data_IF_883860414438
#
_entry.id   IF_883860414438
#
_cell.length_a   1.000
_cell.length_b   1.000
_cell.length_c   1.000
_cell.angle_alpha   90.00
_cell.angle_beta   90.00
_cell.angle_gamma   90.00
#
_symmetry.space_group_name_H-M   'P 1'
#
loop_
_entity.id
_entity.type
_entity.pdbx_description
1 polymer ?
#
# COMPACT_ATOMS: atom_id res chain seq x y z
N UNK A 1 -2.80 -15.84 12.30
CA UNK A 1 -3.12 -15.72 10.68
C UNK A 1 -2.22 -15.79 10.00
N UNK A 2 -1.21 -14.97 10.23
CA UNK A 2 0.27 -14.79 9.78
C UNK A 2 1.39 -14.90 10.94
N UNK A 3 2.49 -15.79 11.08
CA UNK A 3 4.03 -15.98 11.45
C UNK A 3 5.11 -15.78 10.39
N UNK A 4 5.69 -14.82 10.67
CA UNK A 4 7.00 -14.78 10.29
C UNK A 4 8.57 -14.44 11.23
N UNK A 5 8.90 -15.18 11.25
CA UNK A 5 10.37 -15.49 12.05
C UNK A 5 11.44 -15.60 11.33
N UNK A 6 12.25 -14.11 11.56
CA UNK A 6 13.70 -13.78 11.15
C UNK A 6 13.99 -14.33 9.49
N UNK A 7 13.07 -14.03 8.69
CA UNK A 7 12.65 -14.05 7.36
C UNK A 7 13.70 -13.72 6.53
N UNK A 8 14.42 -14.21 5.77
CA UNK A 8 15.74 -13.81 4.92
C UNK A 8 15.48 -13.79 3.57
N UNK A 9 15.78 -13.22 3.10
CA UNK A 9 16.36 -13.27 1.13
C UNK A 9 17.12 -12.90 0.73
N UNK A 10 17.85 -13.40 -0.09
CA UNK A 10 19.15 -12.95 -0.64
C UNK A 10 18.83 -13.46 -2.04
N UNK A 11 19.20 -12.30 -2.92
CA UNK A 11 19.20 -12.70 -4.67
C UNK A 11 20.51 -12.74 -5.22
N UNK A 12 20.75 -14.15 -5.55
CA UNK A 12 22.70 -13.60 -6.36
C UNK A 12 22.29 -13.47 -7.92
N UNK A 13 22.73 -12.76 -8.36
CA UNK A 13 22.54 -11.89 -9.46
C UNK A 13 24.35 -12.42 -10.04
N UNK A 14 23.87 -12.86 -11.55
CA UNK A 14 24.99 -13.35 -12.17
C UNK A 14 25.66 -12.05 -12.97
N UNK A 15 26.56 -11.64 -12.45
CA UNK A 15 27.89 -10.81 -12.68
C UNK A 15 28.07 -11.13 -14.13
N UNK A 16 27.99 -10.55 -15.90
CA UNK A 16 28.15 -10.71 -16.76
C UNK A 16 29.56 -10.09 -16.47
N UNK A 17 30.62 -11.18 -17.16
CA UNK A 17 32.33 -10.58 -17.31
C UNK A 17 32.51 -10.49 -18.77
N UNK A 18 33.42 -9.66 -18.87
CA UNK A 18 33.69 -8.90 -19.99
C UNK A 18 34.27 -10.02 -21.10
N UNK A 19 35.02 -11.16 -20.22
CA UNK A 19 35.37 -12.36 -20.73
C UNK A 19 34.18 -13.50 -21.19
N UNK A 20 33.69 -14.04 -22.27
CA UNK A 20 32.68 -14.78 -22.46
C UNK A 20 33.47 -16.21 -22.10
N UNK A 21 34.32 -16.93 -22.25
CA UNK A 21 35.03 -17.76 -21.62
C UNK A 21 35.42 -17.99 -20.53
N UNK A 22 35.35 -16.96 -19.51
CA UNK A 22 35.69 -16.82 -18.60
C UNK A 22 33.96 -16.41 -17.62
N UNK A 23 33.44 -15.84 -18.54
CA UNK A 23 32.08 -16.10 -17.35
C UNK A 23 31.32 -17.71 -17.70
N UNK A 24 31.40 -18.40 -18.85
CA UNK A 24 30.85 -19.67 -18.52
C UNK A 24 31.35 -20.73 -17.63
N UNK A 25 32.66 -20.63 -17.49
CA UNK A 25 33.63 -21.18 -16.93
C UNK A 25 33.34 -20.74 -14.87
N UNK A 26 33.83 -19.84 -14.61
CA UNK A 26 34.11 -18.37 -13.48
C UNK A 26 32.77 -17.85 -13.16
N UNK A 27 31.33 -18.04 -13.05
CA UNK A 27 30.50 -17.08 -13.18
C UNK A 27 30.39 -16.63 -11.65
N UNK A 28 30.64 -15.26 -11.69
CA UNK A 28 30.64 -14.49 -10.28
C UNK A 28 29.27 -13.75 -10.11
N UNK A 29 28.80 -14.60 -9.08
CA UNK A 29 27.22 -13.50 -8.46
C UNK A 29 27.58 -12.70 -7.60
N UNK A 30 26.73 -11.78 -7.51
CA UNK A 30 26.40 -10.61 -6.57
C UNK A 30 25.47 -10.68 -6.02
N UNK A 31 25.38 -11.12 -4.30
CA UNK A 31 24.32 -11.29 -3.66
C UNK A 31 23.74 -9.83 -3.35
N UNK A 32 22.71 -9.95 -3.13
CA UNK A 32 21.50 -8.27 -3.28
C UNK A 32 20.51 -9.03 -2.05
N UNK A 33 20.73 -8.72 -0.46
CA UNK A 33 19.68 -8.86 0.34
C UNK A 33 18.61 -8.27 0.24
N UNK A 34 17.77 -9.06 -0.13
CA UNK A 34 16.03 -8.22 -0.15
C UNK A 34 15.03 -8.23 0.70
N UNK A 35 15.50 -8.94 2.01
CA UNK A 35 14.98 -9.11 3.28
C UNK A 35 16.51 -9.70 3.83
N UNK A 36 16.08 -9.54 5.80
CA UNK A 36 17.05 -8.91 6.56
C UNK A 36 16.50 -9.43 8.05
N UNK A 37 15.99 -10.84 8.52
CA UNK A 37 15.60 -11.03 9.71
C UNK A 37 14.52 -10.23 9.85
N UNK A 38 13.50 -9.70 9.13
CA UNK A 38 12.57 -9.57 9.25
C UNK A 38 11.93 -10.85 9.92
N UNK A 39 10.77 -10.39 10.92
CA UNK A 39 9.78 -10.65 12.47
C UNK A 39 8.41 -10.08 11.74
N UNK A 40 6.82 -10.41 12.14
CA UNK A 40 6.24 -9.65 12.70
C UNK A 40 5.02 -10.98 12.22
N UNK A 41 3.99 -10.05 12.92
CA UNK A 41 3.03 -11.48 12.98
C UNK A 41 1.30 -10.25 12.82
N UNK A 42 0.28 -11.49 11.89
CA UNK A 42 -0.90 -10.70 11.42
C UNK A 42 -2.25 -11.37 11.98
N UNK A 43 -2.91 -10.61 12.56
CA UNK A 43 -4.38 -11.03 13.27
C UNK A 43 -5.26 -11.52 11.97
N UNK A 44 -6.25 -11.87 11.95
CA UNK A 44 -7.30 -12.35 11.28
C UNK A 44 -8.43 -11.48 11.47
N UNK A 45 -8.72 -10.69 10.13
CA UNK A 45 -9.37 -9.66 9.91
C UNK A 45 -8.91 -8.40 10.05
N UNK A 46 -7.67 -8.33 9.99
CA UNK A 46 -6.79 -7.10 9.86
C UNK A 46 -6.48 -6.70 8.54
N UNK A 47 -6.62 -5.30 7.93
CA UNK A 47 -5.97 -4.66 7.09
C UNK A 47 -4.72 -4.00 7.33
N UNK A 48 -3.59 -4.37 6.96
CA UNK A 48 -2.09 -4.14 7.20
C UNK A 48 -1.74 -3.39 5.76
N UNK A 49 -0.93 -2.01 6.67
CA UNK A 49 -0.40 -1.48 5.15
C UNK A 49 1.04 -1.70 5.42
N UNK A 50 1.58 -2.18 4.01
CA UNK A 50 3.19 -2.69 4.15
C UNK A 50 3.53 -1.50 2.97
N UNK A 51 4.28 -1.00 3.89
CA UNK A 51 5.42 0.57 2.68
C UNK A 51 6.01 0.49 2.97
N UNK A 52 7.31 1.38 1.91
CA UNK A 52 8.54 1.23 2.27
C UNK A 52 8.84 1.53 0.41
N UNK A 53 10.10 2.58 0.20
CA UNK A 53 10.80 2.98 -0.75
C UNK A 53 11.11 1.83 -1.63
N UNK A 54 10.57 1.84 -3.34
CA UNK A 54 11.13 1.30 -4.27
C UNK A 54 12.46 0.05 -3.80
N UNK A 55 12.61 -1.31 -3.95
CA UNK A 55 13.41 -2.24 -3.58
C UNK A 55 13.63 -2.51 -2.32
N UNK A 56 12.66 -2.11 -1.11
CA UNK A 56 12.44 -1.97 0.39
C UNK A 56 12.77 -3.54 0.74
N UNK A 57 11.87 -4.10 0.19
CA UNK A 57 11.23 -5.79 -0.06
C UNK A 57 10.03 -5.95 -0.15
N UNK A 58 8.90 -5.07 0.05
CA UNK A 58 7.94 -5.18 -0.27
C UNK A 58 7.36 -6.14 -0.67
N UNK A 59 7.39 -6.24 -2.42
CA UNK A 59 6.89 -7.53 -3.04
C UNK A 59 7.57 -8.45 -2.92
N UNK A 60 9.04 -8.81 -2.35
CA UNK A 60 9.68 -9.85 -2.02
C UNK A 60 8.75 -10.59 -1.06
N UNK A 61 8.48 -9.78 0.64
CA UNK A 61 7.26 -10.52 1.52
C UNK A 61 6.45 -10.79 0.85
N UNK A 62 5.41 -10.32 -0.03
CA UNK A 62 4.31 -10.32 -0.08
C UNK A 62 4.51 -12.39 -0.90
N UNK A 63 5.34 -11.81 -1.96
CA UNK A 63 5.74 -13.16 -2.76
C UNK A 63 6.01 -14.00 -1.81
N UNK A 64 6.81 -14.54 -0.91
CA UNK A 64 6.80 -15.30 0.34
C UNK A 64 5.70 -15.60 0.77
N UNK A 65 5.28 -14.79 1.18
CA UNK A 65 3.99 -15.39 2.22
C UNK A 65 2.58 -15.65 1.30
N UNK A 66 2.67 -15.21 0.15
CA UNK A 66 1.67 -15.81 -1.11
C UNK A 66 2.15 -17.43 -1.67
N UNK A 67 3.62 -18.28 -1.36
CA UNK A 67 4.15 -18.83 -1.92
C UNK A 67 4.57 -18.96 -3.36
N UNK A 68 4.89 -17.88 -3.87
CA UNK A 68 5.29 -17.46 -5.30
C UNK A 68 6.65 -17.96 -5.09
N UNK A 69 7.83 -17.19 -3.93
CA UNK A 69 8.64 -17.14 -3.99
C UNK A 69 9.25 -17.96 -2.54
N UNK A 70 10.72 -18.81 -2.61
CA UNK A 70 11.17 -19.34 -1.55
C UNK A 70 11.87 -18.12 -0.55
N UNK A 71 11.81 -18.53 0.53
CA UNK A 71 12.82 -17.55 1.29
C UNK A 71 14.16 -18.39 1.38
N UNK A 72 15.45 -17.50 1.75
CA UNK A 72 16.57 -17.97 2.29
C UNK A 72 16.86 -18.79 3.55
N UNK A 73 16.00 -18.19 4.54
CA UNK A 73 16.01 -18.68 5.59
C UNK A 73 15.11 -17.98 6.47
N UNK A 74 14.96 -18.37 7.51
CA UNK A 74 13.77 -17.96 8.49
C UNK A 74 12.46 -18.93 8.56
N UNK A 75 11.65 -18.68 8.88
CA UNK A 75 10.22 -19.62 8.94
C UNK A 75 8.64 -18.38 8.72
N UNK A 76 7.83 -19.50 7.87
CA UNK A 76 6.96 -18.48 7.63
C UNK A 76 5.80 -19.13 8.05
N UNK A 77 4.64 -18.74 8.08
CA UNK A 77 3.48 -19.53 8.59
C UNK A 77 2.25 -18.60 8.21
N UNK A 78 1.48 -19.08 7.21
CA UNK A 78 0.18 -18.13 6.90
C UNK A 78 -1.12 -19.22 6.91
N UNK A 79 -1.80 -18.37 7.64
CA UNK A 79 -3.17 -19.77 7.45
C UNK A 79 -2.66 -21.07 8.39
N UNK A 80 -1.67 -21.68 8.86
CA UNK A 80 -1.98 -22.64 9.38
C UNK A 80 -0.86 -23.16 8.50
N UNK A 81 -0.43 -22.63 7.23
CA UNK A 81 0.71 -23.75 6.59
C UNK A 81 1.44 -23.05 6.14
N UNK A 82 2.80 -23.97 5.31
CA UNK A 82 4.08 -23.61 4.86
C UNK A 82 3.84 -22.86 3.62
N UNK A 83 3.56 -21.76 2.99
CA UNK A 83 3.14 -21.61 2.12
C UNK A 83 3.70 -21.32 0.70
N UNK A 84 4.91 -21.91 0.64
CA UNK A 84 6.15 -22.77 -0.20
C UNK A 84 5.69 -24.25 -0.31
N UNK A 85 4.83 -24.75 0.33
CA UNK A 85 4.69 -26.09 -0.48
C UNK A 85 3.11 -26.16 -0.79
N UNK A 86 2.67 -25.20 -1.67
CA UNK A 86 1.68 -24.78 -2.92
C UNK A 86 0.73 -26.07 -2.21
N UNK A 87 0.22 -26.38 -0.54
CA UNK A 87 -1.19 -27.20 -0.52
C UNK A 87 -2.27 -26.28 -1.36
N UNK A 88 -3.34 -27.47 -1.80
CA UNK A 88 -4.35 -26.89 -2.77
C UNK A 88 -5.07 -26.34 -1.18
N UNK A 89 -5.75 -26.58 -0.51
CA UNK A 89 -6.16 -26.10 0.62
C UNK A 89 -5.89 -24.46 1.02
N UNK A 90 -4.33 -24.58 0.67
CA UNK A 90 -3.78 -23.09 1.03
C UNK A 90 -4.00 -22.32 0.33
N UNK A 91 -4.45 -22.78 -0.85
CA UNK A 91 -4.45 -21.90 -2.42
C UNK A 91 -5.49 -21.32 -2.56
N UNK A 92 -6.47 -22.49 -2.15
CA UNK A 92 -8.23 -21.98 -2.25
C UNK A 92 -8.24 -20.91 -1.17
N UNK A 93 -7.43 -20.62 -0.44
CA UNK A 93 -7.79 -19.28 0.87
C UNK A 93 -7.20 -17.74 0.60
N UNK A 94 -6.33 -18.18 -0.27
CA UNK A 94 -5.56 -16.58 -0.70
C UNK A 94 -6.13 -16.06 -1.98
N UNK A 95 -6.13 -14.69 -2.02
CA UNK A 95 -5.76 -14.09 -3.08
C UNK A 95 -4.38 -13.30 -3.14
N UNK A 96 -3.78 -12.85 -4.38
CA UNK A 96 -2.75 -11.96 -4.94
C UNK A 96 -3.13 -11.41 -6.71
N UNK A 97 -3.20 -10.29 -5.82
CA UNK A 97 -3.90 -9.34 -6.62
C UNK A 97 -2.60 -8.18 -7.16
N UNK A 98 -2.02 -7.91 -7.87
CA UNK A 98 -0.75 -7.01 -8.91
C UNK A 98 -1.23 -5.85 -9.69
N UNK A 99 -1.03 -4.88 -9.51
CA UNK A 99 -1.64 -3.88 -10.30
C UNK A 99 -0.49 -3.57 -11.55
N UNK A 100 0.71 -4.37 -11.75
CA UNK A 100 1.61 -3.96 -12.72
C UNK A 100 1.14 -5.42 -13.22
N UNK A 101 0.05 -6.67 -12.85
CA UNK A 101 0.04 -7.90 -13.99
C UNK A 101 -1.23 -8.10 -14.39
N UNK A 102 -1.67 -8.40 -15.65
CA UNK A 102 -2.96 -9.19 -16.01
C UNK A 102 -3.19 -10.36 -15.29
N UNK A 103 -4.22 -11.00 -15.50
CA UNK A 103 -5.00 -12.29 -15.15
C UNK A 103 -5.56 -12.68 -15.69
N UNK A 104 -6.36 -11.81 -16.33
CA UNK A 104 -7.10 -11.63 -17.52
C UNK A 104 -7.02 -11.82 -18.76
N UNK A 105 -7.74 -13.51 -19.60
CA UNK A 105 -7.38 -13.38 -20.71
C UNK A 105 -7.77 -12.16 -21.81
N UNK A 106 -6.66 -11.43 -22.38
CA UNK A 106 -6.46 -10.19 -23.17
C UNK A 106 -7.61 -10.24 -24.03
N UNK A 107 -7.75 -11.01 -25.08
CA UNK A 107 -8.43 -11.24 -25.90
C UNK A 107 -9.89 -11.88 -25.46
N UNK A 108 -10.57 -11.99 -24.80
CA UNK A 108 -11.95 -12.60 -24.03
C UNK A 108 -12.48 -11.29 -23.62
N UNK A 109 -13.71 -11.65 -23.27
CA UNK A 109 -14.33 -11.25 -22.22
C UNK A 109 -14.58 -11.57 -20.45
N UNK A 110 -14.25 -10.67 -19.97
CA UNK A 110 -13.94 -10.57 -18.47
C UNK A 110 -14.64 -11.87 -17.93
N UNK A 111 -16.40 -12.50 -18.07
CA UNK A 111 -17.33 -13.34 -18.03
C UNK A 111 -15.89 -14.72 -18.36
N UNK A 112 -15.09 -15.01 -18.80
CA UNK A 112 -14.33 -16.23 -19.70
C UNK A 112 -13.66 -16.18 -18.69
N UNK A 113 -13.00 -15.66 -18.12
CA UNK A 113 -11.91 -15.37 -17.16
C UNK A 113 -12.42 -16.15 -15.48
N UNK A 114 -13.36 -15.39 -15.60
CA UNK A 114 -14.44 -15.72 -14.74
C UNK A 114 -15.10 -17.26 -14.35
N UNK A 115 -15.33 -17.74 -15.65
CA UNK A 115 -15.83 -19.13 -15.52
C UNK A 115 -14.62 -19.86 -15.29
N UNK A 116 -13.26 -19.93 -16.27
CA UNK A 116 -12.22 -20.07 -16.00
C UNK A 116 -11.62 -20.52 -14.54
N UNK A 117 -11.97 -19.79 -13.91
CA UNK A 117 -11.46 -19.36 -12.27
C UNK A 117 -12.92 -20.59 -11.38
N UNK A 118 -13.96 -20.27 -11.71
CA UNK A 118 -14.99 -20.74 -11.42
C UNK A 118 -14.66 -22.20 -11.62
N UNK A 119 -14.47 -22.93 -12.22
CA UNK A 119 -13.80 -24.02 -12.42
C UNK A 119 -12.44 -24.72 -11.57
N UNK A 120 -11.69 -23.57 -11.61
CA UNK A 120 -10.16 -23.64 -10.27
C UNK A 120 -10.46 -23.51 -8.92
N UNK A 121 -11.38 -23.09 -8.67
CA UNK A 121 -11.98 -22.93 -7.36
C UNK A 121 -13.06 -23.82 -7.14
N UNK A 122 -13.56 -24.24 -7.96
CA UNK A 122 -14.41 -25.39 -7.72
C UNK A 122 -15.94 -24.78 -7.02
N UNK A 123 -16.34 -23.71 -7.61
CA UNK A 123 -17.29 -23.30 -7.28
C UNK A 123 -18.81 -23.47 -7.90
N UNK A 124 -19.57 -23.41 -7.15
CA UNK A 124 -20.96 -23.93 -7.24
C UNK A 124 -22.01 -22.44 -8.43
N UNK A 125 -22.86 -22.83 -9.60
CA UNK A 125 -23.46 -22.01 -10.28
C UNK A 125 -23.56 -20.69 -9.77
N UNK A 126 -24.37 -21.36 -8.12
CA UNK A 126 -25.12 -20.29 -7.80
C UNK A 126 -24.23 -19.57 -6.90
N UNK A 127 -23.22 -19.45 -6.33
CA UNK A 127 -22.69 -18.70 -5.55
C UNK A 127 -21.81 -18.09 -6.61
N UNK A 128 -21.21 -18.64 -7.76
CA UNK A 128 -20.33 -17.89 -8.68
C UNK A 128 -21.59 -16.86 -9.06
N UNK A 129 -22.79 -16.60 -9.26
CA UNK A 129 -23.30 -15.97 -10.02
C UNK A 129 -23.67 -14.89 -9.01
N UNK A 130 -24.31 -15.26 -7.70
CA UNK A 130 -24.13 -14.08 -6.25
C UNK A 130 -23.04 -13.53 -6.21
N UNK A 131 -21.97 -14.31 -6.16
CA UNK A 131 -20.80 -13.08 -6.11
C UNK A 131 -19.91 -12.43 -6.97
N UNK A 132 -20.64 -12.76 -8.14
CA UNK A 132 -19.83 -12.18 -9.52
C UNK A 132 -21.00 -10.78 -9.77
N UNK A 133 -22.40 -11.14 -8.70
CA UNK A 133 -23.36 -10.22 -9.13
C UNK A 133 -22.98 -9.09 -7.85
N UNK A 134 -22.86 -9.55 -6.73
CA UNK A 134 -22.48 -8.54 -5.36
C UNK A 134 -20.98 -7.72 -5.59
N UNK A 135 -20.09 -8.24 -6.06
CA UNK A 135 -18.61 -7.43 -6.71
C UNK A 135 -18.59 -6.96 -7.85
N UNK A 136 -19.69 -7.34 -8.46
CA UNK A 136 -20.06 -5.95 -9.99
C UNK A 136 -20.83 -5.02 -9.61
N UNK A 137 -22.12 -5.29 -8.42
CA UNK A 137 -22.44 -4.52 -8.11
C UNK A 137 -21.60 -3.10 -7.19
N UNK A 138 -21.04 -3.67 -6.08
CA UNK A 138 -19.83 -3.14 -5.15
C UNK A 138 -18.91 -1.37 -6.51
N UNK A 139 -18.60 -2.82 -7.29
CA UNK A 139 -17.42 -1.66 -8.64
C UNK A 139 -17.98 -0.90 -9.82
N UNK A 140 -19.78 -1.07 -9.36
CA UNK A 140 -20.94 -0.52 -10.57
C UNK A 140 -20.03 -1.04 -11.58
N UNK A 141 -19.89 -2.27 -12.25
CA UNK A 141 -19.45 -2.86 -13.69
C UNK A 141 -19.82 -3.67 -14.01
N UNK A 142 -21.25 -3.99 -14.10
CA UNK A 142 -22.15 -4.76 -14.46
C UNK A 142 -21.85 -5.19 -16.31
N UNK A 143 -22.57 -3.82 -16.80
CA UNK A 143 -22.23 -3.97 -17.93
C UNK A 143 -20.25 -3.85 -18.85
N UNK A 144 -19.69 -4.04 -17.89
CA UNK A 144 -18.06 -4.10 -18.55
C UNK A 144 -17.79 -5.72 -18.75
N UNK A 145 -18.55 -6.23 -18.05
CA UNK A 145 -18.36 -7.80 -17.62
C UNK A 145 -18.20 -8.84 -18.95
N UNK A 146 -19.11 -8.38 -19.98
CA UNK A 146 -19.28 -9.11 -21.40
C UNK A 146 -18.20 -8.31 -22.47
N UNK A 147 -17.50 -7.50 -22.06
CA UNK A 147 -16.61 -6.64 -23.05
C UNK A 147 -15.62 -7.33 -22.64
N UNK A 148 -14.47 -7.58 -24.21
CA UNK A 148 -12.98 -8.14 -24.39
C UNK A 148 -12.36 -7.05 -23.74
N UNK A 149 -11.59 -7.92 -22.27
CA UNK A 149 -10.83 -7.52 -21.73
C UNK A 149 -9.18 -6.18 -22.77
N UNK A 150 -9.11 -6.15 -23.54
CA UNK A 150 -8.61 -5.38 -24.02
C UNK A 150 -8.94 -4.26 -24.37
N UNK A 151 -10.51 -3.67 -24.26
CA UNK A 151 -11.14 -2.77 -24.99
C UNK A 151 -11.68 -1.55 -23.86
N UNK A 152 -10.98 -2.25 -22.24
CA UNK A 152 -11.27 -1.83 -21.19
C UNK A 152 -10.43 -0.93 -21.31
N UNK A 153 -10.14 0.35 -20.42
CA UNK A 153 -9.31 1.29 -19.75
C UNK A 153 -8.40 0.84 -18.13
N UNK A 154 -7.64 0.93 -18.03
CA UNK A 154 -6.87 0.82 -17.06
C UNK A 154 -8.02 0.43 -16.02
N UNK A 155 -8.78 1.38 -15.48
CA UNK A 155 -9.18 1.32 -14.01
C UNK A 155 -10.68 0.28 -14.38
N UNK A 156 -11.35 0.44 -15.68
CA UNK A 156 -12.19 -0.46 -15.80
C UNK A 156 -11.35 -2.29 -15.53
N UNK A 157 -10.30 -2.34 -16.33
CA UNK A 157 -9.48 -3.86 -16.03
C UNK A 157 -9.69 -4.03 -14.67
N UNK A 158 -9.02 -3.46 -14.06
CA UNK A 158 -8.93 -3.52 -12.26
C UNK A 158 -9.73 -3.84 -12.31
N UNK A 159 -10.89 -3.37 -11.88
CA UNK A 159 -12.21 -3.64 -11.76
C UNK A 159 -12.70 -5.22 -12.13
N UNK A 160 -12.41 -5.24 -13.26
CA UNK A 160 -12.41 -6.75 -13.70
C UNK A 160 -11.58 -8.19 -12.54
N UNK A 161 -10.29 -7.67 -12.83
CA UNK A 161 -8.98 -8.27 -12.22
C UNK A 161 -9.26 -8.53 -10.55
N UNK A 162 -10.06 -7.62 -10.12
CA UNK A 162 -10.55 -7.54 -8.79
C UNK A 162 -11.35 -8.48 -8.85
N UNK A 163 -12.76 -8.85 -9.00
CA UNK A 163 -13.69 -10.04 -9.33
C UNK A 163 -12.99 -10.95 -9.64
N UNK A 164 -12.38 -11.07 -10.75
CA UNK A 164 -11.44 -12.68 -11.32
C UNK A 164 -11.20 -12.86 -9.84
N UNK A 165 -10.06 -12.29 -9.22
CA UNK A 165 -8.86 -12.68 -8.16
C UNK A 165 -10.16 -13.17 -7.10
N UNK A 166 -11.24 -12.68 -6.35
CA UNK A 166 -12.06 -12.67 -5.13
C UNK A 166 -13.17 -13.47 -5.42
N UNK A 167 -13.73 -14.37 -6.27
CA UNK A 167 -14.72 -14.90 -6.60
C UNK A 167 -15.10 -16.07 -5.49
N UNK A 168 -13.79 -16.21 -5.33
CA UNK A 168 -13.74 -17.57 -4.36
C UNK A 168 -13.50 -17.39 -3.01
N UNK A 169 -13.85 -15.68 -2.53
CA UNK A 169 -14.10 -15.56 -1.27
C UNK A 169 -12.64 -15.79 -0.17
N UNK A 170 -11.78 -15.46 -0.64
CA UNK A 170 -10.31 -15.69 0.28
C UNK A 170 -10.11 -15.25 1.64
N UNK A 171 -10.00 -15.73 2.37
CA UNK A 171 -9.93 -15.27 3.63
C UNK A 171 -8.32 -14.11 4.08
N UNK A 172 -7.47 -14.54 3.20
CA UNK A 172 -6.28 -13.48 3.00
C UNK A 172 -6.37 -12.71 1.41
N UNK A 173 -5.91 -11.79 1.61
CA UNK A 173 -5.44 -11.43 0.24
C UNK A 173 -4.65 -10.36 -0.05
N UNK A 174 -4.08 -10.49 -0.76
CA UNK A 174 -2.22 -9.47 -1.08
C UNK A 174 -2.51 -8.55 -2.22
N UNK A 175 -2.89 -7.65 -1.70
CA UNK A 175 -2.49 -6.24 -3.28
C UNK A 175 -1.01 -5.46 -3.05
N UNK A 176 -0.70 -5.69 -4.24
CA UNK A 176 0.36 -5.42 -4.42
C UNK A 176 0.23 -4.12 -5.58
N UNK A 177 0.48 -2.89 -4.58
CA UNK A 177 0.62 -1.73 -5.44
C UNK A 177 -0.72 -1.74 -6.37
N UNK A 178 -2.20 -1.63 -6.07
CA UNK A 178 -3.49 -2.01 -6.97
C UNK A 178 -3.66 -0.88 -7.41
N UNK A 179 -3.51 -0.04 -7.29
CA UNK A 179 -3.77 1.88 -7.53
C UNK A 179 -2.80 2.49 -8.35
N UNK A 180 -1.77 1.23 -9.06
CA UNK A 180 -0.79 2.07 -9.83
C UNK A 180 -1.18 2.23 -11.14
N UNK A 181 -1.22 3.48 -11.34
CA UNK A 181 -1.43 4.10 -12.81
C UNK A 181 -2.74 4.13 -13.23
N UNK A 182 -3.36 4.46 -12.11
CA UNK A 182 -4.96 4.86 -12.01
C UNK A 182 -5.46 5.73 -12.10
N UNK A 183 -6.29 7.06 -12.51
CA UNK A 183 -6.92 8.00 -11.93
C UNK A 183 -7.21 8.03 -10.81
N UNK A 184 -7.63 9.19 -10.59
CA UNK A 184 -8.38 9.70 -8.99
C UNK A 184 -9.31 8.77 -9.02
N UNK A 185 -10.20 8.72 -10.12
CA UNK A 185 -11.33 8.45 -9.53
C UNK A 185 -11.55 6.97 -9.50
N UNK A 186 -10.67 6.19 -10.12
CA UNK A 186 -10.58 4.83 -10.86
C UNK A 186 -9.91 4.33 -9.32
N UNK A 187 -8.86 5.17 -8.79
CA UNK A 187 -8.18 4.82 -7.60
C UNK A 187 -9.37 4.87 -6.24
N UNK A 188 -10.04 5.69 -6.43
CA UNK A 188 -10.96 6.19 -4.88
C UNK A 188 -11.99 5.01 -5.29
N UNK A 189 -12.52 4.30 -6.56
CA UNK A 189 -13.59 3.18 -6.58
C UNK A 189 -12.65 1.81 -6.02
N UNK A 190 -11.59 1.59 -6.08
CA UNK A 190 -10.56 0.69 -5.90
C UNK A 190 -10.17 0.28 -4.03
N UNK A 191 -10.42 1.78 -3.70
CA UNK A 191 -10.36 1.82 -1.93
C UNK A 191 -11.82 1.31 -1.68
N UNK A 192 -12.66 2.29 -2.36
CA UNK A 192 -14.09 2.24 -1.22
C UNK A 192 -14.41 0.65 -1.26
N UNK A 193 -14.24 -0.07 -2.93
CA UNK A 193 -13.62 -1.54 -2.94
C UNK A 193 -13.48 -2.26 -1.95
N UNK A 194 -12.18 -2.02 -1.45
CA UNK A 194 -11.15 -3.00 -0.54
C UNK A 194 -11.82 -2.95 0.54
N UNK A 195 -12.56 -1.78 1.53
CA UNK A 195 -13.07 -1.46 2.18
C UNK A 195 -14.17 -2.10 2.52
N UNK A 196 -15.19 -2.23 1.56
CA UNK A 196 -16.71 -2.86 1.57
C UNK A 196 -16.37 -4.08 1.58
N UNK A 197 -15.09 -5.02 0.49
CA UNK A 197 -15.08 -6.35 0.16
C UNK A 197 -14.50 -6.36 1.84
N UNK A 198 -13.59 -5.96 2.34
CA UNK A 198 -13.00 -6.28 4.11
C UNK A 198 -14.30 -6.23 4.74
N UNK A 199 -15.35 -5.46 5.07
CA UNK A 199 -16.29 -5.30 5.81
C UNK A 199 -17.43 -6.11 5.81
N UNK A 200 -17.52 -7.04 4.69
CA UNK A 200 -18.28 -7.65 4.06
C UNK A 200 -18.05 -9.07 4.60
N UNK A 201 -16.75 -9.77 4.14
CA UNK A 201 -16.25 -11.17 4.16
C UNK A 201 -15.26 -11.45 5.10
N UNK A 202 -14.90 -10.27 6.01
CA UNK A 202 -14.06 -10.65 6.73
C UNK A 202 -12.72 -10.68 6.75
N UNK A 203 -12.02 -10.89 5.59
CA UNK A 203 -10.89 -11.03 5.15
C UNK A 203 -9.61 -10.13 5.45
N UNK A 204 -8.70 -10.66 6.04
CA UNK A 204 -7.26 -10.26 6.45
C UNK A 204 -6.33 -9.61 4.96
N UNK A 205 -6.13 -8.54 4.86
CA UNK A 205 -5.51 -7.68 3.81
C UNK A 205 -4.16 -7.32 4.11
N UNK A 206 -3.23 -7.74 3.04
CA UNK A 206 -2.06 -7.35 3.08
C UNK A 206 -1.84 -6.05 2.00
N UNK A 207 -1.78 -4.81 2.60
CA UNK A 207 -1.34 -3.86 1.27
C UNK A 207 0.01 -3.30 1.13
N UNK A 208 0.27 -3.41 -0.09
CA UNK A 208 1.52 -2.74 -0.49
C UNK A 208 1.38 -1.64 -1.19
N UNK A 209 1.55 -0.24 -1.04
CA UNK A 209 1.55 0.65 -1.55
C UNK A 209 2.83 1.60 -1.13
N UNK A 210 2.81 2.30 -2.59
CA UNK A 210 3.89 3.90 -2.11
C UNK A 210 3.11 5.06 -1.81
N UNK A 211 1.80 4.92 -3.24
CA UNK A 211 0.85 6.14 -2.41
C UNK A 211 0.03 5.59 -1.34
N UNK A 212 1.02 6.48 -0.28
CA UNK A 212 0.29 6.57 1.63
C UNK A 212 -1.09 7.03 1.39
N UNK A 213 -1.33 7.88 0.61
CA UNK A 213 -3.02 7.86 0.87
C UNK A 213 -3.72 6.66 0.78
N UNK A 214 -3.34 5.25 -0.01
CA UNK A 214 -4.35 4.27 -0.16
C UNK A 214 -4.46 3.84 1.74
N UNK A 215 -3.04 3.56 2.06
CA UNK A 215 -2.33 3.49 3.34
C UNK A 215 -3.43 3.93 4.48
N UNK A 216 -3.51 5.02 4.73
CA UNK A 216 -3.65 6.23 5.52
C UNK A 216 -5.11 5.90 5.56
N UNK A 217 -5.99 5.77 4.15
CA UNK A 217 -7.78 5.57 4.35
C UNK A 217 -8.12 3.95 4.70
N UNK A 218 -7.11 3.18 4.19
CA UNK A 218 -7.47 1.63 4.24
C UNK A 218 -6.99 1.35 5.66
N UNK A 219 -5.41 1.45 5.68
CA UNK A 219 -5.22 0.36 6.62
C UNK A 219 -4.94 1.21 8.42
N UNK A 220 -5.66 0.49 9.56
CA UNK A 220 -5.32 0.87 11.08
C UNK A 220 -3.36 0.75 11.37
N UNK A 221 -3.47 -0.12 10.77
CA UNK A 221 -1.83 -0.43 11.06
C UNK A 221 -1.07 -0.41 10.05
N UNK A 222 0.59 -0.60 10.21
CA UNK A 222 1.10 -0.04 9.44
C UNK A 222 2.28 -0.83 9.65
N UNK A 223 3.43 -1.69 8.60
CA UNK A 223 4.35 -1.97 8.67
C UNK A 223 5.75 -1.05 7.68
N UNK A 224 6.35 -0.62 8.40
CA UNK A 224 7.33 0.16 7.40
C UNK A 224 8.71 -0.69 7.18
N UNK A 225 8.94 -1.02 6.39
CA UNK A 225 10.31 -1.75 5.89
C UNK A 225 11.23 -0.95 4.90
N UNK A 226 12.42 -0.92 5.15
CA UNK A 226 13.60 0.09 4.30
C UNK A 226 15.02 -1.41 4.56
N UNK A 227 15.38 -1.15 2.77
CA UNK A 227 16.06 -2.08 3.06
C UNK A 227 16.54 -3.29 3.57
N UNK A 228 15.37 -4.18 3.20
CA UNK A 228 14.91 -5.28 4.07
C UNK A 228 14.83 -5.57 5.23
N UNK A 229 14.57 -4.23 5.92
CA UNK A 229 13.77 -4.50 7.83
C UNK A 229 13.27 -3.60 7.81
N UNK A 230 12.12 -3.89 8.79
CA UNK A 230 11.12 -3.14 9.64
C UNK A 230 11.56 -2.40 10.37
N UNK A 231 11.30 -0.97 10.23
CA UNK A 231 11.62 0.32 10.95
C UNK A 231 10.04 0.12 11.81
N UNK A 232 9.40 0.43 11.67
CA UNK A 232 8.05 0.10 12.12
C UNK A 232 6.99 -0.99 12.54
N UNK A 233 6.31 -1.45 13.24
CA UNK A 233 4.85 -1.85 13.15
C UNK A 233 4.61 -1.29 14.49
N UNK A 234 2.99 -1.09 14.08
CA UNK A 234 2.21 -0.43 14.98
C UNK A 234 0.74 0.01 14.10
N UNK A 235 0.12 0.93 14.96
CA UNK A 235 -1.27 1.66 14.64
C UNK A 235 -0.45 3.06 13.95
N UNK A 236 -1.20 3.09 13.14
CA UNK A 236 -1.34 4.38 12.20
C UNK A 236 -0.86 5.63 12.79
N UNK A 237 -1.92 5.74 13.73
CA UNK A 237 -2.22 6.93 14.54
C UNK A 237 -1.35 7.15 15.35
N UNK A 238 -0.51 6.24 16.10
CA UNK A 238 0.82 6.40 17.02
C UNK A 238 2.07 6.70 16.01
N UNK A 239 1.89 6.54 15.16
CA UNK A 239 3.65 6.66 14.18
C UNK A 239 3.54 7.99 14.06
N UNK A 240 1.68 8.37 13.51
CA UNK A 240 1.48 9.98 13.37
C UNK A 240 1.84 10.56 14.86
N UNK A 241 1.04 10.41 15.54
CA UNK A 241 1.13 11.10 17.06
C UNK A 241 2.77 11.02 17.88
N UNK A 242 3.44 10.22 17.42
CA UNK A 242 5.02 10.38 17.68
C UNK A 242 5.98 10.96 17.12
N UNK A 243 6.18 11.04 15.68
CA UNK A 243 6.71 11.74 14.93
C UNK A 243 6.11 13.11 14.31
N UNK A 244 4.80 13.36 14.65
CA UNK A 244 4.30 14.56 13.97
C UNK A 244 4.20 15.35 15.03
N UNK A 245 5.52 16.32 15.40
CA UNK A 245 6.03 17.33 15.90
C UNK A 245 5.59 18.60 15.77
N UNK A 246 5.15 18.89 14.45
CA UNK A 246 4.28 19.91 13.67
C UNK A 246 3.49 20.05 12.78
N UNK A 247 2.93 21.43 13.23
CA UNK A 247 1.85 21.70 12.69
C UNK A 247 1.82 22.76 11.46
N UNK A 248 1.17 22.92 10.21
CA UNK A 248 1.08 23.54 9.33
C UNK A 248 0.19 24.67 9.19
N UNK A 249 0.48 25.75 9.71
CA UNK A 249 -0.73 26.93 9.79
C UNK A 249 -0.79 27.99 8.55
N UNK A 250 -1.92 27.65 7.45
CA UNK A 250 -2.07 28.32 6.74
C UNK A 250 -2.80 29.51 6.55
N UNK A 251 -2.44 31.08 6.13
CA UNK A 251 -3.66 31.92 6.22
C UNK A 251 -4.15 32.42 4.77
N UNK A 252 -4.72 32.82 4.61
CA UNK A 252 -4.99 33.96 3.62
C UNK A 252 -5.61 35.15 3.91
N UNK A 253 -4.83 36.13 3.51
CA UNK A 253 -4.65 37.48 4.28
C UNK A 253 -5.65 38.25 3.83
N UNK A 254 -6.90 39.20 4.15
CA UNK A 254 -7.41 40.16 3.94
C UNK A 254 -7.03 41.42 3.20
N UNK A 255 -5.74 41.57 3.87
CA UNK A 255 -4.92 42.64 3.52
C UNK A 255 -3.28 42.51 4.10
N UNK A 256 -2.24 42.92 3.26
CA UNK A 256 -0.99 42.68 3.22
C UNK A 256 -0.75 43.16 5.07
N UNK A 257 0.17 42.29 5.30
CA UNK A 257 0.73 42.82 7.20
C UNK A 257 2.51 42.83 6.94
N UNK A 258 2.60 43.37 7.65
CA UNK A 258 4.14 43.86 7.92
C UNK A 258 4.84 42.39 7.94
N UNK A 259 6.20 42.04 7.72
CA UNK A 259 7.30 41.46 7.90
C UNK A 259 7.53 40.76 9.18
N UNK A 260 7.51 41.97 10.37
CA UNK A 260 7.45 42.33 11.40
C UNK A 260 6.58 41.20 12.34
N UNK A 261 5.03 41.54 11.98
CA UNK A 261 4.01 40.67 12.38
C UNK A 261 4.14 39.14 11.66
N UNK A 262 4.39 38.89 10.65
CA UNK A 262 4.97 37.83 10.27
C UNK A 262 5.58 36.75 11.16
N UNK A 263 6.64 37.53 11.35
CA UNK A 263 8.04 36.85 12.04
C UNK A 263 7.59 36.74 13.58
N UNK A 264 6.62 37.24 14.18
CA UNK A 264 6.04 37.05 15.76
C UNK A 264 5.53 35.49 16.19
N UNK A 265 5.24 35.18 14.47
CA UNK A 265 4.58 33.97 14.62
C UNK A 265 6.04 32.56 14.20
N UNK A 266 6.76 33.05 13.44
CA UNK A 266 7.80 32.31 13.13
C UNK A 266 8.25 32.48 11.42
N UNK A 267 9.42 32.10 11.48
CA UNK A 267 9.57 31.70 10.24
C UNK A 267 8.71 31.24 8.89
N UNK A 268 8.29 31.97 8.17
CA UNK A 268 7.04 31.43 7.08
C UNK A 268 7.91 30.52 6.10
N UNK A 269 7.07 29.42 5.58
CA UNK A 269 7.63 28.79 4.13
C UNK A 269 7.02 29.47 3.09
N UNK A 270 6.23 30.05 3.22
CA UNK A 270 5.67 30.83 1.92
C UNK A 270 4.80 32.20 2.69
N UNK A 271 5.51 33.08 2.01
CA UNK A 271 5.29 34.34 2.25
C UNK A 271 4.47 35.10 1.18
N UNK A 272 3.71 34.69 0.39
CA UNK A 272 3.33 35.19 -1.01
C UNK A 272 1.99 35.66 -0.55
N UNK A 273 1.44 37.35 -0.26
CA UNK A 273 0.26 37.78 -0.59
C UNK A 273 -0.80 36.94 -1.61
N UNK A 274 -2.10 36.91 -1.34
CA UNK A 274 -2.85 36.61 -0.05
C UNK A 274 -2.17 35.71 0.60
N UNK A 275 -1.71 34.72 0.62
CA UNK A 275 -1.31 33.39 1.24
C UNK A 275 0.26 33.45 2.07
N UNK A 276 0.27 33.30 3.54
CA UNK A 276 1.21 32.79 4.49
C UNK A 276 1.21 31.67 4.87
N UNK A 277 1.91 30.60 4.93
CA UNK A 277 2.03 29.19 5.80
C UNK A 277 3.57 29.20 6.28
N UNK A 278 3.08 28.64 7.85
CA UNK A 278 4.18 28.33 9.07
C UNK A 278 4.27 27.30 9.13
N UNK A 279 5.46 26.63 9.51
CA UNK A 279 5.45 25.45 9.90
C UNK A 279 5.63 25.35 11.71
N UNK A 280 4.99 25.30 12.55
CA UNK A 280 4.72 25.68 14.07
C UNK A 280 5.07 23.95 14.87
N UNK A 281 5.82 24.10 15.87
CA UNK A 281 5.64 23.64 16.85
C UNK A 281 4.62 22.92 17.70
N UNK A 282 3.63 21.39 17.86
CA UNK A 282 2.66 21.54 17.77
C UNK A 282 2.10 21.88 19.72
N UNK A 283 3.10 22.14 20.01
CA UNK A 283 3.31 22.88 21.66
C UNK A 283 2.96 24.09 21.41
N UNK A 284 3.60 24.75 20.45
CA UNK A 284 3.03 26.22 20.28
C UNK A 284 2.11 27.26 19.66
N UNK A 285 1.43 25.39 18.71
CA UNK A 285 -0.14 25.97 18.02
C UNK A 285 -1.07 27.11 19.16
N UNK A 286 -1.15 26.88 20.32
CA UNK A 286 -2.67 27.85 21.32
C UNK A 286 -2.42 28.74 20.93
N UNK A 287 -0.78 29.50 21.16
CA UNK A 287 -0.31 30.50 21.34
C UNK A 287 -0.42 31.18 19.99
N UNK A 288 0.29 30.31 19.29
CA UNK A 288 0.14 31.29 18.10
C UNK A 288 -0.89 31.45 17.06
N UNK A 289 -2.11 30.71 17.26
CA UNK A 289 -3.15 30.96 17.03
C UNK A 289 -4.26 32.05 17.81
N UNK A 290 -3.77 31.78 19.28
CA UNK A 290 -4.16 32.88 19.87
C UNK A 290 -3.83 34.66 19.41
N UNK A 291 -2.65 34.81 18.98
CA UNK A 291 -2.05 35.63 18.54
C UNK A 291 -2.34 35.94 16.91
N UNK A 292 -2.62 35.22 16.25
CA UNK A 292 -3.24 35.45 14.50
C UNK A 292 -4.75 35.82 15.22
N UNK A 293 -5.37 35.50 16.08
CA UNK A 293 -6.85 35.64 15.55
C UNK A 293 -6.97 37.60 16.39
N UNK A 294 -5.73 37.91 17.35
CA UNK A 294 -6.12 39.13 17.56
C UNK A 294 -5.12 40.12 16.56
N UNK A 295 -4.42 39.39 16.14
CA UNK A 295 -3.28 40.52 15.49
C UNK A 295 -3.37 40.41 13.82
N UNK A 296 -3.70 39.48 13.28
CA UNK A 296 -4.14 39.58 12.03
C UNK A 296 -5.49 39.32 11.68
N UNK A 297 -5.71 40.18 10.72
CA UNK A 297 -6.75 40.25 9.46
C UNK A 297 -6.76 39.41 8.43
N UNK A 298 -7.70 37.70 8.50
CA UNK A 298 -7.45 36.71 7.62
C UNK A 298 -8.94 36.61 7.08
N UNK A 299 -9.14 36.14 5.85
CA UNK A 299 -10.22 35.35 5.49
C UNK A 299 -10.26 33.98 5.47
N UNK A 300 -9.17 33.37 5.67
CA UNK A 300 -9.62 31.73 5.96
C UNK A 300 -7.90 31.64 6.85
N UNK A 301 -8.34 30.19 7.27
CA UNK A 301 -7.54 29.85 8.38
C UNK A 301 -7.44 28.11 8.30
N UNK A 302 -6.57 27.64 7.49
CA UNK A 302 -6.36 26.61 8.37
C UNK A 302 -5.13 25.96 9.20
N UNK A 303 -5.21 24.45 9.86
CA UNK A 303 -4.31 24.15 10.65
C UNK A 303 -4.33 22.58 10.33
N UNK A 304 -3.30 22.12 9.29
CA UNK A 304 -3.11 20.76 9.11
C UNK A 304 -2.00 20.03 9.87
N UNK A 305 -2.17 18.82 9.87
CA UNK A 305 -1.08 17.93 10.32
C UNK A 305 0.56 17.53 8.96
N UNK A 306 1.14 17.38 9.89
CA UNK A 306 1.82 17.03 8.84
C UNK A 306 2.42 16.07 7.91
N UNK A 307 2.42 16.17 6.88
CA UNK A 307 1.94 14.78 5.74
C UNK A 307 2.63 13.28 6.42
N UNK A 308 1.61 12.19 6.07
CA UNK A 308 2.52 10.94 6.50
C UNK A 308 4.07 11.32 6.21
N UNK A 309 3.65 11.11 4.81
CA UNK A 309 5.16 11.12 3.54
C UNK A 309 6.32 11.51 4.20
N UNK A 310 6.16 12.66 5.05
CA UNK A 310 7.04 13.93 5.66
C UNK A 310 7.99 12.47 7.08
N UNK A 311 6.33 12.52 7.57
CA UNK A 311 7.00 11.65 8.99
C UNK A 311 7.72 10.17 8.46
N UNK A 312 7.10 9.76 7.39
CA UNK A 312 7.79 8.29 7.35
C UNK A 312 9.29 8.82 6.25
N UNK A 313 9.36 10.11 5.88
CA UNK A 313 10.96 9.65 5.27
C UNK A 313 11.67 10.37 6.53
N UNK A 314 11.18 11.37 7.56
CA UNK A 314 12.09 11.37 8.74
C UNK A 314 12.43 10.10 9.37
N UNK A 315 11.33 8.91 9.22
CA UNK A 315 11.82 7.73 9.70
C UNK A 315 12.77 6.90 9.25
N UNK A 316 12.79 7.05 8.05
CA UNK A 316 14.06 6.16 6.92
C UNK A 316 15.21 7.39 7.61
N UNK A 317 15.44 8.44 7.61
CA UNK A 317 16.62 9.31 8.07
C UNK A 317 17.10 8.66 8.83
N UNK A 318 15.90 8.86 10.38
CA UNK A 318 16.88 8.54 11.36
C UNK A 318 17.62 7.00 12.37
N UNK A 319 16.84 6.11 11.24
CA UNK A 319 17.39 4.46 11.00
C UNK A 319 18.47 4.43 10.40
N UNK A 320 18.96 5.14 9.34
CA UNK A 320 20.01 5.37 8.01
C UNK A 320 21.43 5.68 8.70
N UNK A 321 21.21 6.66 9.68
CA UNK A 321 22.22 7.45 10.73
C UNK A 321 22.95 6.65 11.70
N UNK A 322 22.73 5.72 12.20
CA UNK A 322 22.80 4.59 13.41
C UNK A 322 23.81 3.47 12.80
#
# INVERSE_FOLDING_TARGET
>A
MISVKNLTKIYKIHQRQANFFRDIFFRKYKQTVALDQVSFEIGENELVGFIGPNGAGKTTTVKILSGILYPTSGQVGVLGFTPFEKNAGFLKQIAFVMGSRNQLIWELPASDSFEFNKTVYELSDSDYKKTVGELADILNCQKLISRPVKTLSLGERMKMELIAALLHQPRLIFFDEPTIGLDIFSQEAIREFIKKFQQKYGSTIILTSHYLEDVKRLAKRLIVINQGKILYDGLLKKIIDQYSRVKFITLTLEKKISNEVVGQIGLPLVNLYPKVVWKIDRKLLPEKLAFINENIPYSDLSVEEERIEEIIKTLFKKKIGR
#
